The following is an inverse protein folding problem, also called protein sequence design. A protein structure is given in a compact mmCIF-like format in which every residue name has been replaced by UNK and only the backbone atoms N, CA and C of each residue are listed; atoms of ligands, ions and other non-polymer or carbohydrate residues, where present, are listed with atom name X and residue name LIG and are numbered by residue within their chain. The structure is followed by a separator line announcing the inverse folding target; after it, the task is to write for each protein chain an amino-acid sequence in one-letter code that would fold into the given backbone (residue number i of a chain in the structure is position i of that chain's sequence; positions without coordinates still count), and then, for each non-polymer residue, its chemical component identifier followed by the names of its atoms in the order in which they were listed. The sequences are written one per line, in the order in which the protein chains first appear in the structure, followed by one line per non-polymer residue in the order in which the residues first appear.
data_IF_556923059455
#
_entry.id   IF_556923059455
#
_cell.length_a   1.000
_cell.length_b   1.000
_cell.length_c   1.000
_cell.angle_alpha   90.00
_cell.angle_beta   90.00
_cell.angle_gamma   90.00
#
_symmetry.space_group_name_H-M   'P 1'
#
loop_
_entity.id
_entity.type
_entity.pdbx_description
1 polymer ?
#
# COMPACT_ATOMS: atom_id res chain seq x y z
N UNK A 1 -13.15 23.28 -9.31
CA UNK A 1 -12.11 23.18 -8.67
C UNK A 1 -11.47 21.70 -9.77
N UNK A 2 -10.62 21.99 -9.10
CA UNK A 2 -9.68 20.56 -9.80
C UNK A 2 -10.22 19.41 -9.84
N UNK A 3 -10.85 18.69 -8.77
CA UNK A 3 -11.75 17.42 -8.26
C UNK A 3 -12.14 17.02 -9.60
N UNK A 4 -13.15 18.00 -10.40
CA UNK A 4 -14.23 18.43 -11.07
C UNK A 4 -13.80 18.57 -12.64
N UNK A 5 -12.55 18.98 -13.15
CA UNK A 5 -12.31 19.35 -14.29
C UNK A 5 -12.50 17.50 -15.48
N UNK A 6 -12.49 17.61 -16.34
CA UNK A 6 -12.88 16.83 -17.34
C UNK A 6 -11.53 15.95 -17.78
N UNK A 7 -11.78 14.73 -18.19
CA UNK A 7 -10.20 14.18 -18.49
C UNK A 7 -9.89 14.80 -19.88
N UNK A 8 -8.60 15.10 -20.46
CA UNK A 8 -8.17 15.94 -21.72
C UNK A 8 -8.66 14.76 -22.44
N UNK A 9 -9.08 15.17 -23.79
CA UNK A 9 -9.76 14.52 -24.85
C UNK A 9 -8.26 14.52 -25.88
N UNK A 10 -7.45 15.57 -25.76
CA UNK A 10 -5.99 15.07 -27.27
C UNK A 10 -5.64 13.88 -26.50
N UNK A 11 -4.79 13.97 -27.97
CA UNK A 11 -3.47 12.42 -27.95
C UNK A 11 -3.10 12.89 -26.77
N UNK A 12 -2.47 11.88 -25.56
CA UNK A 12 -1.62 11.97 -25.05
C UNK A 12 -0.27 12.11 -25.63
N UNK A 13 0.16 11.29 -26.61
CA UNK A 13 1.42 11.76 -27.63
C UNK A 13 1.63 12.60 -28.09
N UNK A 14 1.03 13.28 -27.88
CA UNK A 14 0.83 14.63 -29.06
C UNK A 14 2.12 15.47 -28.00
N UNK A 15 1.64 15.31 -26.25
CA UNK A 15 2.36 16.14 -25.35
C UNK A 15 3.48 15.46 -24.64
N UNK A 16 3.44 14.05 -24.64
CA UNK A 16 4.71 13.41 -24.16
C UNK A 16 4.78 12.04 -25.00
N UNK A 17 6.07 11.72 -24.50
CA UNK A 17 6.40 11.39 -25.27
C UNK A 17 6.88 9.34 -24.54
N UNK A 18 6.11 9.06 -25.11
CA UNK A 18 6.10 7.46 -23.93
C UNK A 18 7.06 6.34 -24.11
N UNK A 19 7.90 6.44 -23.13
CA UNK A 19 8.85 5.15 -23.50
C UNK A 19 8.56 3.49 -22.68
N UNK A 20 9.61 3.58 -21.85
CA UNK A 20 9.54 1.78 -21.78
C UNK A 20 8.66 1.39 -20.42
N UNK A 21 7.74 -0.07 -20.14
CA UNK A 21 7.25 -0.44 -19.54
C UNK A 21 7.81 0.14 -18.18
N UNK A 22 7.07 0.30 -17.28
CA UNK A 22 7.70 0.03 -15.54
C UNK A 22 6.92 -1.00 -14.93
N UNK A 23 5.84 -1.58 -15.26
CA UNK A 23 4.71 -2.05 -14.33
C UNK A 23 3.51 -2.60 -15.03
N UNK A 24 2.83 -3.58 -14.94
CA UNK A 24 1.82 -3.93 -15.07
C UNK A 24 1.07 -4.77 -14.19
N UNK A 25 -0.36 -4.18 -14.22
CA UNK A 25 -1.64 -5.58 -13.70
C UNK A 25 -2.96 -5.64 -14.83
N UNK A 26 -3.57 -6.03 -14.02
CA UNK A 26 -4.71 -7.00 -14.58
C UNK A 26 -5.79 -5.95 -16.07
N UNK A 27 -5.61 -4.53 -15.35
CA UNK A 27 -6.26 -3.29 -16.40
C UNK A 27 -5.55 -2.36 -16.19
N UNK A 28 -4.36 -2.61 -15.92
CA UNK A 28 -3.51 -0.97 -16.22
C UNK A 28 -1.88 -1.73 -16.63
N UNK A 29 -1.39 -0.82 -17.61
CA UNK A 29 0.01 -0.65 -17.66
C UNK A 29 0.59 0.49 -17.58
N UNK A 30 1.87 0.06 -16.79
CA UNK A 30 2.61 1.97 -16.02
C UNK A 30 3.48 2.19 -17.17
N UNK A 31 3.61 2.89 -17.96
CA UNK A 31 4.87 2.92 -18.63
C UNK A 31 5.92 4.59 -18.09
N UNK A 32 6.72 4.82 -18.01
CA UNK A 32 7.73 6.24 -18.21
C UNK A 32 7.27 6.82 -19.47
N UNK A 33 7.52 7.95 -19.08
CA UNK A 33 7.17 8.89 -20.40
C UNK A 33 8.01 10.51 -19.53
N UNK A 34 7.77 11.34 -20.86
CA UNK A 34 8.87 12.72 -20.80
C UNK A 34 7.87 13.74 -21.29
N UNK A 35 7.46 14.65 -20.71
CA UNK A 35 6.52 15.67 -21.21
C UNK A 35 7.88 16.41 -22.07
N UNK A 36 7.24 16.77 -23.47
CA UNK A 36 7.48 17.37 -24.08
C UNK A 36 7.84 19.02 -23.99
N UNK A 37 7.12 20.12 -23.53
CA UNK A 37 6.75 21.00 -23.28
C UNK A 37 8.14 21.30 -22.06
N UNK A 38 8.58 20.46 -21.45
CA UNK A 38 9.48 20.95 -20.01
C UNK A 38 10.40 19.77 -20.14
N UNK A 39 10.62 18.51 -20.42
CA UNK A 39 11.39 17.69 -20.08
C UNK A 39 11.59 16.74 -19.00
N UNK A 40 10.83 16.85 -18.14
CA UNK A 40 10.55 16.41 -17.35
C UNK A 40 9.74 14.83 -17.36
N UNK A 41 10.16 13.80 -16.55
CA UNK A 41 10.24 12.36 -16.57
C UNK A 41 9.02 12.68 -15.80
N UNK A 42 7.81 11.75 -15.90
CA UNK A 42 6.89 11.16 -15.24
C UNK A 42 6.53 9.51 -15.61
N UNK A 43 5.58 8.93 -15.23
CA UNK A 43 4.92 7.25 -14.89
C UNK A 43 3.57 7.81 -15.85
N UNK A 44 3.01 7.21 -16.69
CA UNK A 44 1.71 7.25 -17.12
C UNK A 44 1.14 5.81 -17.01
N UNK A 45 -0.10 5.90 -16.42
CA UNK A 45 -0.97 4.78 -16.29
C UNK A 45 -1.91 4.72 -16.84
N UNK A 46 -1.66 3.81 -18.17
CA UNK A 46 -3.02 3.13 -18.95
C UNK A 46 -4.34 2.14 -18.45
N UNK A 47 -4.82 2.89 -17.64
CA UNK A 47 -6.24 2.64 -17.41
C UNK A 47 -7.04 1.66 -18.42
N UNK A 48 -7.12 0.66 -18.96
CA UNK A 48 -8.25 -0.19 -19.66
C UNK A 48 -9.95 0.28 -19.56
N UNK A 49 -10.56 0.78 -19.92
CA UNK A 49 -11.94 1.61 -19.56
C UNK A 49 -12.52 0.57 -20.33
N UNK A 50 -13.55 0.04 -19.00
CA UNK A 50 -15.13 -0.85 -19.03
C UNK A 50 -15.63 -0.79 -20.51
N UNK A 51 -15.57 -1.41 -21.65
CA UNK A 51 -16.52 -0.92 -22.61
C UNK A 51 -17.82 -1.05 -22.76
N UNK A 52 -18.38 -1.54 -21.90
CA UNK A 52 -20.32 -2.29 -21.92
C UNK A 52 -20.42 -2.41 -20.01
N UNK A 53 -21.28 -2.12 -20.09
CA UNK A 53 -22.07 -2.37 -18.54
C UNK A 53 -22.00 -3.82 -17.79
N UNK A 54 -21.82 -4.93 -18.94
CA UNK A 54 -21.85 -6.30 -19.08
C UNK A 54 -20.95 -6.81 -18.95
N UNK A 55 -19.62 -6.01 -19.54
CA UNK A 55 -18.27 -6.43 -19.70
C UNK A 55 -17.25 -6.29 -18.09
N UNK A 56 -17.06 -7.54 -17.75
CA UNK A 56 -16.07 -7.95 -16.78
C UNK A 56 -14.14 -6.95 -17.24
N UNK A 57 -14.37 -7.29 -18.41
CA UNK A 57 -12.79 -6.25 -18.82
C UNK A 57 -12.54 -5.14 -18.86
N UNK A 58 -12.15 -4.89 -17.99
CA UNK A 58 -11.44 -3.07 -17.74
C UNK A 58 -12.30 -2.06 -16.29
N UNK A 59 -11.95 -1.33 -16.41
CA UNK A 59 -12.59 -0.61 -15.01
C UNK A 59 -13.43 0.08 -15.13
N UNK A 60 -14.48 0.13 -14.70
CA UNK A 60 -15.87 1.17 -14.30
C UNK A 60 -15.48 2.24 -14.61
N UNK A 61 -16.41 3.27 -15.38
CA UNK A 61 -15.86 4.82 -15.46
C UNK A 61 -16.14 5.48 -13.99
N UNK A 62 -16.95 5.13 -12.71
CA UNK A 62 -17.05 5.47 -11.42
C UNK A 62 -15.85 4.74 -10.83
N UNK A 63 -15.16 3.80 -10.88
CA UNK A 63 -13.83 3.41 -10.31
C UNK A 63 -13.31 4.22 -10.93
N UNK A 64 -12.48 4.79 -11.96
CA UNK A 64 -11.56 5.61 -12.79
C UNK A 64 -11.51 6.81 -11.86
N UNK A 65 -12.89 7.52 -11.82
CA UNK A 65 -13.33 8.40 -11.58
C UNK A 65 -13.19 8.91 -10.13
N UNK A 66 -13.07 8.16 -9.36
CA UNK A 66 -12.71 7.87 -7.80
C UNK A 66 -11.62 7.78 -7.63
N UNK A 67 -10.84 7.17 -8.24
CA UNK A 67 -9.32 7.09 -8.38
C UNK A 67 -8.59 8.71 -8.53
N UNK A 68 -8.94 9.30 -9.57
CA UNK A 68 -8.89 9.96 -10.22
C UNK A 68 -9.17 11.49 -9.27
N UNK A 69 -10.01 11.31 -8.58
CA UNK A 69 -10.75 12.29 -7.66
C UNK A 69 -10.14 12.66 -6.55
N UNK A 70 -9.81 11.45 -5.77
CA UNK A 70 -9.17 11.06 -4.41
C UNK A 70 -7.66 12.14 -5.11
N UNK A 71 -6.71 10.90 -6.26
CA UNK A 71 -5.64 11.94 -6.36
C UNK A 71 -5.06 13.63 -6.56
N UNK A 72 -6.15 14.09 -6.85
CA UNK A 72 -6.47 15.02 -7.30
C UNK A 72 -6.46 16.19 -5.90
N UNK A 73 -6.92 15.54 -4.64
CA UNK A 73 -7.00 16.38 -3.68
C UNK A 73 -5.42 15.80 -3.03
N UNK A 74 -4.53 14.54 -3.25
CA UNK A 74 -3.16 14.51 -2.53
C UNK A 74 -2.13 15.33 -2.64
N UNK A 75 -1.49 15.76 -1.92
CA UNK A 75 -0.11 16.84 -1.84
C UNK A 75 0.57 16.19 -0.50
N UNK A 76 1.60 15.50 -0.37
CA UNK A 76 1.90 15.00 0.14
C UNK A 76 3.25 13.98 0.06
N UNK A 77 4.48 14.66 0.70
CA UNK A 77 5.74 14.27 0.25
C UNK A 77 6.20 12.39 0.36
N UNK A 78 5.03 12.36 0.81
CA UNK A 78 4.79 10.55 0.93
C UNK A 78 3.56 9.96 0.46
N UNK A 79 3.27 10.40 -0.72
CA UNK A 79 2.03 9.55 -1.53
C UNK A 79 1.97 10.45 -2.76
N UNK A 80 2.22 8.99 -3.76
CA UNK A 80 2.32 9.81 -5.03
C UNK A 80 1.28 11.07 -5.68
N UNK A 81 1.89 11.86 -6.31
CA UNK A 81 1.33 12.88 -6.99
C UNK A 81 0.54 12.74 -8.29
N UNK A 82 -0.72 13.33 -8.70
CA UNK A 82 -1.24 13.15 -10.22
C UNK A 82 -0.78 14.37 -10.90
N UNK A 83 -0.02 14.94 -11.87
CA UNK A 83 0.45 15.81 -12.58
C UNK A 83 -0.93 16.35 -13.97
N UNK A 84 -1.58 14.89 -14.49
CA UNK A 84 -2.57 15.37 -15.37
C UNK A 84 -3.23 13.91 -15.68
N UNK A 85 -4.22 14.16 -16.62
CA UNK A 85 -5.34 13.44 -16.98
C UNK A 85 -5.95 13.54 -18.47
N UNK A 86 -5.47 11.93 -19.36
CA UNK A 86 -5.65 12.08 -20.83
C UNK A 86 -7.28 10.84 -20.59
N UNK A 87 -8.13 10.95 -21.70
CA UNK A 87 -8.56 10.03 -22.25
C UNK A 87 -8.97 9.26 -23.94
N UNK A 88 -8.98 8.87 -24.08
CA UNK A 88 -9.31 8.01 -25.47
C UNK A 88 -10.36 6.49 -25.48
N UNK A 89 -10.29 6.83 -26.58
CA UNK A 89 -11.66 5.51 -26.33
C UNK A 89 -11.49 4.24 -25.49
N UNK A 90 -10.36 3.93 -25.71
CA UNK A 90 -9.80 2.23 -24.74
C UNK A 90 -9.41 2.75 -23.67
N UNK A 91 -8.83 3.98 -22.88
CA UNK A 91 -8.23 4.16 -22.03
C UNK A 91 -8.10 5.65 -21.33
N UNK A 92 -7.78 5.52 -19.82
CA UNK A 92 -7.68 6.77 -19.42
C UNK A 92 -6.91 6.37 -18.65
N UNK A 93 -5.30 7.61 -19.27
CA UNK A 93 -4.33 7.85 -19.05
C UNK A 93 -4.19 8.62 -17.60
N UNK A 94 -2.98 8.07 -16.66
CA UNK A 94 -2.77 9.28 -15.79
C UNK A 94 -1.53 9.79 -15.56
N UNK A 95 -1.09 10.70 -15.50
CA UNK A 95 0.66 11.16 -15.63
C UNK A 95 0.40 11.62 -14.19
N UNK A 96 1.37 10.06 -13.45
CA UNK A 96 1.70 10.62 -12.03
C UNK A 96 3.54 11.06 -11.79
N UNK A 97 3.62 11.29 -11.10
CA UNK A 97 5.06 11.70 -10.43
C UNK A 97 5.68 10.13 -10.43
N UNK A 98 7.07 10.24 -11.19
CA UNK A 98 7.73 8.94 -11.57
C UNK A 98 8.56 8.81 -9.51
N UNK A 99 8.29 7.59 -9.44
CA UNK A 99 8.77 6.77 -8.29
C UNK A 99 9.74 5.72 -9.01
N UNK A 100 10.70 5.76 -9.21
CA UNK A 100 11.88 5.07 -10.20
C UNK A 100 12.92 4.35 -8.78
N UNK A 101 12.95 4.69 -7.29
CA UNK A 101 13.73 3.96 -6.81
C UNK A 101 13.57 2.50 -6.10
N UNK A 102 11.98 1.78 -7.05
CA UNK A 102 11.90 0.06 -6.84
C UNK A 102 11.20 0.16 -5.31
N UNK A 103 10.44 -1.00 -5.38
CA UNK A 103 9.77 -1.39 -3.48
C UNK A 103 10.49 -1.15 -2.69
N UNK A 104 10.08 -0.77 -1.24
CA UNK A 104 10.96 -0.40 -0.10
C UNK A 104 11.19 -1.84 0.11
N UNK A 105 10.77 -3.08 0.00
CA UNK A 105 10.81 -3.94 0.61
C UNK A 105 12.49 -4.80 -0.34
N UNK A 106 12.23 -4.61 -1.66
CA UNK A 106 12.87 -5.02 -2.44
C UNK A 106 14.35 -4.46 -1.95
N UNK A 107 14.68 -2.89 -1.65
CA UNK A 107 15.40 -2.65 -0.91
C UNK A 107 16.13 -2.78 -0.10
N UNK A 108 15.52 -3.05 0.93
CA UNK A 108 15.56 -4.01 2.52
C UNK A 108 16.04 -4.76 2.24
N UNK A 109 15.94 -6.06 1.12
CA UNK A 109 16.29 -7.40 1.28
C UNK A 109 17.73 -7.30 0.67
N UNK A 110 18.34 -6.28 0.32
CA UNK A 110 19.76 -5.85 -0.55
C UNK A 110 20.26 -5.22 0.72
N UNK A 111 20.13 -4.96 1.78
CA UNK A 111 21.37 -4.71 3.46
C UNK A 111 21.85 -6.07 3.87
N UNK A 112 22.81 -5.76 4.14
CA UNK A 112 23.41 -6.37 5.09
C UNK A 112 22.97 -6.53 6.28
N UNK A 113 22.39 -5.28 6.88
CA UNK A 113 21.39 -5.86 8.19
C UNK A 113 21.05 -4.61 8.47
N UNK A 114 19.74 -4.57 8.84
CA UNK A 114 18.99 -3.80 9.51
C UNK A 114 18.13 -3.97 11.14
N UNK A 115 18.76 -2.53 11.83
CA UNK A 115 18.34 -2.50 13.29
C UNK A 115 16.78 -2.02 12.98
N UNK A 116 16.24 -2.46 14.21
CA UNK A 116 14.25 -1.75 14.25
C UNK A 116 14.76 -0.25 14.64
N UNK A 117 15.63 0.87 14.58
CA UNK A 117 15.90 1.75 14.71
C UNK A 117 15.68 2.54 12.80
N UNK A 118 16.39 1.69 12.27
CA UNK A 118 16.24 2.29 10.69
C UNK A 118 15.18 1.39 10.16
N UNK A 119 14.23 0.38 10.58
CA UNK A 119 12.91 -0.09 10.03
C UNK A 119 12.49 0.37 10.37
N UNK A 120 12.09 1.96 11.60
CA UNK A 120 10.88 2.39 12.17
C UNK A 120 11.30 3.89 11.58
N UNK A 121 12.32 4.10 10.54
CA UNK A 121 12.48 5.44 9.90
C UNK A 121 11.62 4.84 8.20
N UNK A 122 11.58 4.28 8.39
CA UNK A 122 10.82 3.61 6.71
C UNK A 122 9.42 3.60 7.32
N UNK A 123 8.86 2.87 8.58
CA UNK A 123 7.22 2.63 9.05
C UNK A 123 6.89 4.35 9.24
N UNK A 124 7.61 4.80 9.86
CA UNK A 124 7.11 6.17 9.98
C UNK A 124 6.64 6.99 8.98
N UNK A 125 7.45 6.91 7.63
CA UNK A 125 7.37 7.35 6.70
C UNK A 125 5.75 6.90 5.90
N UNK A 126 5.74 5.46 6.11
CA UNK A 126 4.41 4.83 6.01
C UNK A 126 3.30 5.75 6.78
N UNK A 127 3.71 5.96 7.92
CA UNK A 127 2.61 6.29 8.59
C UNK A 127 2.51 7.87 9.10
N UNK A 128 3.36 8.53 7.74
CA UNK A 128 2.88 10.22 7.65
C UNK A 128 2.18 10.25 6.43
N UNK A 129 2.61 9.44 5.74
CA UNK A 129 1.49 9.33 3.94
C UNK A 129 0.28 8.64 4.81
N UNK A 130 -0.25 7.86 5.14
CA UNK A 130 -1.37 7.83 6.01
C UNK A 130 -2.08 8.45 6.78
N UNK A 131 -1.55 9.06 7.85
CA UNK A 131 -1.81 10.47 8.40
C UNK A 131 -2.25 11.29 7.62
N UNK A 132 -1.78 11.95 6.53
CA UNK A 132 -2.26 12.97 5.49
C UNK A 132 -3.45 12.33 4.90
N UNK A 133 -3.48 11.03 4.65
CA UNK A 133 -4.86 10.46 4.03
C UNK A 133 -6.08 10.42 5.16
N UNK A 134 -5.75 10.05 6.20
CA UNK A 134 -6.80 9.55 7.06
C UNK A 134 -7.36 10.95 7.62
N UNK A 135 -6.23 12.29 7.47
CA UNK A 135 -6.60 13.90 8.28
C UNK A 135 -7.86 13.17 7.20
N UNK A 136 -7.76 13.74 5.83
CA UNK A 136 -8.83 14.30 4.64
C UNK A 136 -9.81 13.21 4.13
N UNK A 137 -10.03 11.45 5.88
CA UNK A 137 -11.05 10.99 5.93
C UNK A 137 -10.67 9.74 4.26
N UNK A 138 -9.49 9.67 3.49
CA UNK A 138 -9.33 8.86 2.84
C UNK A 138 -8.80 7.77 3.24
N UNK A 139 -9.33 6.99 3.21
CA UNK A 139 -8.77 5.14 3.50
C UNK A 139 -8.11 5.10 1.66
N UNK A 140 -7.12 4.40 2.02
CA UNK A 140 -6.11 3.42 0.74
C UNK A 140 -6.89 1.98 0.86
N UNK A 141 -6.91 1.21 1.53
CA UNK A 141 -7.36 -0.12 1.16
C UNK A 141 -7.15 -1.02 0.44
N UNK A 142 -5.55 -0.85 0.26
CA UNK A 142 -4.63 -1.35 -0.64
C UNK A 142 -3.13 -1.38 0.09
N UNK A 143 -2.85 -1.44 1.15
CA UNK A 143 -1.61 -1.16 1.53
C UNK A 143 -0.87 -2.48 2.17
N UNK A 144 -0.37 -2.83 0.78
CA UNK A 144 0.61 -3.63 0.30
C UNK A 144 2.28 -3.68 0.27
N UNK A 145 2.96 -4.18 0.26
CA UNK A 145 4.55 -3.86 -0.07
C UNK A 145 4.38 -3.57 -1.31
N UNK A 146 3.78 -4.19 -2.27
CA UNK A 146 3.97 -3.56 -3.74
C UNK A 146 3.96 -2.24 -4.11
N UNK A 147 3.00 -1.44 -3.13
CA UNK A 147 2.08 -0.13 -3.19
C UNK A 147 3.19 1.02 -2.45
N UNK A 148 4.16 0.45 -1.43
CA UNK A 148 5.27 1.34 -0.57
C UNK A 148 6.41 1.37 -1.87
N UNK A 149 6.71 2.25 -2.42
CA UNK A 149 7.86 2.60 -3.14
C UNK A 149 8.96 3.65 -2.82
N UNK A 150 9.65 3.65 -3.34
CA UNK A 150 11.12 4.84 -3.14
C UNK A 150 11.08 5.51 -4.04
N UNK A 151 11.32 6.87 -4.37
CA UNK A 151 11.29 8.33 -4.92
C UNK A 151 12.50 8.08 -5.45
N UNK A 152 14.12 7.94 -4.43
CA UNK A 152 14.91 7.51 -5.24
C UNK A 152 15.72 6.54 -3.82
N UNK A 153 16.61 5.47 -4.43
CA UNK A 153 16.94 4.63 -4.00
C UNK A 153 18.86 5.08 -3.23
N UNK A 154 18.87 6.14 -4.28
CA UNK A 154 21.01 6.60 -3.60
C UNK A 154 21.20 7.11 -2.97
N UNK A 155 20.46 7.73 -2.03
CA UNK A 155 19.80 8.05 -0.45
C UNK A 155 20.37 6.96 0.54
N UNK A 156 20.73 7.15 1.92
CA UNK A 156 20.82 6.96 2.69
C UNK A 156 19.70 6.09 3.28
N UNK A 157 18.73 7.18 3.43
CA UNK A 157 16.96 6.65 4.23
C UNK A 157 16.15 7.41 2.74
N UNK A 158 15.91 6.58 2.20
CA UNK A 158 15.28 7.27 0.56
C UNK A 158 13.88 7.24 1.50
N UNK A 159 13.18 7.97 0.74
CA UNK A 159 11.92 8.43 0.86
C UNK A 159 10.65 7.96 0.40
N UNK A 160 10.10 7.41 0.86
CA UNK A 160 8.82 6.45 0.57
C UNK A 160 7.56 7.17 0.00
N UNK A 161 7.25 6.51 -1.17
CA UNK A 161 5.97 7.05 -1.61
C UNK A 161 4.93 5.79 -1.91
N UNK A 162 3.43 6.65 -1.50
CA UNK A 162 2.56 5.58 -1.28
C UNK A 162 1.65 5.56 -2.74
N UNK A 163 1.51 4.10 -3.21
CA UNK A 163 0.99 4.54 -4.58
C UNK A 163 0.11 3.77 -4.80
N UNK A 164 -0.91 3.52 -5.84
CA UNK A 164 -1.71 2.66 -6.08
C UNK A 164 -3.08 3.15 -5.45
N UNK A 165 -3.92 4.11 -5.43
CA UNK A 165 -5.13 4.22 -5.59
C UNK A 165 -6.54 4.11 -5.51
N UNK A 166 -6.58 2.45 -6.55
CA UNK A 166 -7.35 2.14 -7.53
C UNK A 166 -8.58 1.75 -6.33
N UNK A 167 -8.67 1.28 -5.33
CA UNK A 167 -9.19 0.46 -4.28
C UNK A 167 -9.75 1.91 -2.86
N UNK A 168 -8.98 3.12 -3.19
CA UNK A 168 -9.18 3.96 -1.94
C UNK A 168 -10.65 4.73 -1.79
N UNK A 169 -11.23 4.92 -1.03
CA UNK A 169 -12.43 5.52 -0.69
C UNK A 169 -12.44 6.61 -0.04
N UNK A 170 -13.23 7.67 -0.04
CA UNK A 170 -13.37 8.69 1.00
C UNK A 170 -14.28 8.55 1.86
N UNK A 171 -14.02 8.00 2.93
CA UNK A 171 -14.85 7.97 4.02
C UNK A 171 -15.83 8.75 4.79
N UNK A 172 -17.06 8.49 4.61
CA UNK A 172 -18.49 9.77 5.20
C UNK A 172 -18.86 9.43 6.35
N UNK A 173 -18.62 10.23 7.03
CA UNK A 173 -19.83 10.24 8.61
C UNK A 173 -20.57 9.78 8.77
N UNK A 174 -21.54 8.89 9.22
CA UNK A 174 -22.73 8.07 9.08
C UNK A 174 -23.57 7.61 7.67
N UNK A 175 -22.15 7.62 6.83
CA UNK A 175 -22.40 6.72 5.61
C UNK A 175 -21.77 5.65 5.79
N UNK A 176 -22.58 4.13 5.43
CA UNK A 176 -22.19 2.88 5.76
C UNK A 176 -21.16 2.33 4.70
N UNK A 177 -20.36 2.36 4.35
CA UNK A 177 -19.59 1.75 3.26
C UNK A 177 -19.57 0.26 3.65
N UNK A 178 -19.59 -0.79 2.56
CA UNK A 178 -18.68 -1.82 2.38
C UNK A 178 -18.57 -2.50 1.54
N UNK A 179 -17.56 -3.48 0.97
CA UNK A 179 -17.22 -3.81 0.07
C UNK A 179 -16.02 -5.02 0.55
N UNK A 180 -15.84 -6.26 -0.07
CA UNK A 180 -14.88 -7.22 -0.24
C UNK A 180 -14.03 -6.93 -1.54
N UNK A 181 -12.93 -6.54 -1.64
CA UNK A 181 -11.37 -6.57 -1.73
C UNK A 181 -9.99 -6.41 -1.35
N UNK A 182 -8.98 -5.96 -2.01
CA UNK A 182 -7.54 -6.28 -1.70
C UNK A 182 -7.56 -7.46 -1.66
N UNK A 183 -6.14 -7.82 -1.28
CA UNK A 183 -5.17 -8.47 -1.17
C UNK A 183 -5.41 -9.68 -0.18
N UNK A 184 -5.49 -11.05 -0.14
CA UNK A 184 -5.98 -11.79 0.84
C UNK A 184 -5.20 -11.77 2.32
N UNK A 185 -3.92 -11.75 2.00
CA UNK A 185 -2.92 -11.59 3.02
C UNK A 185 -2.71 -10.35 3.92
N UNK A 186 -3.29 -9.39 3.68
CA UNK A 186 -3.73 -7.80 4.24
C UNK A 186 -4.54 -7.47 4.88
N UNK A 187 -5.72 -7.71 3.89
CA UNK A 187 -7.33 -7.69 4.44
C UNK A 187 -7.70 -7.86 5.21
N UNK A 188 -8.40 -6.46 6.40
CA UNK A 188 -8.79 -6.37 7.86
C UNK A 188 -9.85 -7.57 7.69
N UNK A 189 -10.18 -8.13 8.84
CA UNK A 189 -11.70 -9.05 9.43
C UNK A 189 -12.76 -8.17 8.89
N UNK A 190 -12.82 -7.15 8.96
CA UNK A 190 -13.99 -6.22 8.45
C UNK A 190 -14.31 -6.30 7.14
N UNK A 191 -13.23 -6.39 6.39
CA UNK A 191 -13.02 -6.56 4.55
C UNK A 191 -13.75 -7.93 4.25
N UNK A 192 -13.47 -8.98 4.80
CA UNK A 192 -13.74 -10.28 4.75
C UNK A 192 -15.00 -10.72 4.92
N UNK A 193 -15.19 -10.19 6.34
CA UNK A 193 -16.62 -10.28 7.01
C UNK A 193 -17.47 -9.71 6.60
N UNK A 194 -17.56 -8.69 5.39
CA UNK A 194 -18.06 -8.07 4.70
C UNK A 194 -19.20 -6.97 5.65
N UNK A 195 -17.99 -6.03 6.40
CA UNK A 195 -18.91 -5.32 7.26
C UNK A 195 -18.31 -3.84 7.13
N UNK A 196 -18.59 -2.65 8.10
CA UNK A 196 -18.90 -1.87 7.62
C UNK A 196 -17.06 -0.99 7.75
N UNK A 197 -16.84 -0.59 6.56
CA UNK A 197 -15.35 -0.25 6.40
C UNK A 197 -15.39 0.84 6.67
N UNK A 198 -13.92 1.73 7.47
CA UNK A 198 -13.27 3.08 7.53
C UNK A 198 -12.22 2.96 7.40
N UNK A 199 -11.13 4.02 8.09
CA UNK A 199 -10.05 3.94 8.06
C UNK A 199 -9.27 3.17 8.65
N UNK A 200 -9.49 2.39 10.00
CA UNK A 200 -9.14 1.11 10.67
C UNK A 200 -8.54 0.30 9.59
N UNK A 201 -9.20 -0.70 8.53
CA UNK A 201 -8.73 -1.06 7.64
C UNK A 201 -6.94 -0.94 7.33
N UNK A 202 -7.05 0.41 7.13
CA UNK A 202 -5.46 0.80 6.87
C UNK A 202 -4.30 0.45 8.08
N UNK A 203 -4.94 0.41 9.27
CA UNK A 203 -4.41 0.43 10.65
C UNK A 203 -4.02 -1.49 10.75
N UNK A 204 -4.38 -2.55 10.04
CA UNK A 204 -4.27 -3.64 10.03
C UNK A 204 -3.47 -3.97 9.48
N UNK A 205 -4.00 -3.65 7.86
CA UNK A 205 -2.49 -3.82 6.84
C UNK A 205 -1.27 -3.50 7.39
N UNK A 206 -1.11 -2.20 7.90
CA UNK A 206 0.36 -1.87 8.19
C UNK A 206 1.19 -2.60 9.34
N UNK A 207 0.00 -3.36 10.10
CA UNK A 207 0.53 -4.13 10.85
C UNK A 207 0.93 -5.66 10.35
N UNK A 208 0.10 -6.17 9.42
CA UNK A 208 0.84 -7.23 8.89
C UNK A 208 2.39 -6.87 8.02
N UNK A 209 2.09 -5.55 7.53
CA UNK A 209 3.60 -5.13 6.57
C UNK A 209 4.63 -4.98 7.42
N UNK A 210 4.13 -5.03 8.83
CA UNK A 210 5.20 -4.32 9.72
C UNK A 210 5.98 -5.65 10.01
N UNK A 211 4.72 -6.33 10.77
CA UNK A 211 5.10 -8.40 11.21
C UNK A 211 6.30 -8.99 10.03
N UNK A 212 5.49 -8.50 8.41
CA UNK A 212 6.80 -9.20 7.42
C UNK A 212 7.84 -8.30 7.77
N UNK A 213 8.24 -7.40 7.37
CA UNK A 213 9.44 -6.10 7.49
C UNK A 213 10.23 -6.82 8.73
N UNK A 214 9.91 -6.97 9.73
CA UNK A 214 10.77 -7.42 10.90
C UNK A 214 11.12 -9.21 10.91
N UNK A 215 10.17 -10.25 10.33
CA UNK A 215 10.36 -11.45 11.00
C UNK A 215 11.03 -11.64 9.30
N UNK A 216 10.20 -11.57 8.22
CA UNK A 216 9.89 -11.98 7.18
C UNK A 216 8.90 -13.18 6.70
N UNK A 217 8.55 -12.95 7.88
CA UNK A 217 7.13 -14.43 7.90
C UNK A 217 5.92 -13.26 7.87
N UNK A 218 4.79 -13.93 7.65
CA UNK A 218 3.27 -13.15 6.89
C UNK A 218 2.44 -14.22 8.11
N UNK A 219 1.76 -13.23 9.65
CA UNK A 219 1.54 -13.70 10.28
C UNK A 219 -0.25 -14.40 10.09
N UNK A 220 -1.06 -13.99 8.95
CA UNK A 220 -2.28 -15.12 8.39
C UNK A 220 -2.03 -16.02 7.54
N UNK A 221 -0.82 -15.70 6.49
CA UNK A 221 -0.75 -17.08 5.53
C UNK A 221 -1.31 -18.36 6.17
N UNK A 222 -1.92 -18.99 5.27
CA UNK A 222 -2.22 -20.16 5.89
C UNK A 222 -1.89 -21.10 3.83
N UNK A 223 -1.92 -22.32 3.85
CA UNK A 223 -1.57 -23.03 2.68
C UNK A 223 -2.38 -23.10 1.74
N UNK A 224 -4.29 -22.80 1.86
CA UNK A 224 -5.31 -22.12 0.69
C UNK A 224 -5.61 -20.45 0.96
N UNK A 225 -6.49 -19.89 0.39
CA UNK A 225 -7.19 -18.52 0.31
C UNK A 225 -7.52 -18.70 1.70
N UNK A 226 -8.59 -19.91 1.62
CA UNK A 226 -10.00 -20.09 2.59
C UNK A 226 -9.05 -20.46 3.87
N UNK A 227 -7.78 -20.68 3.73
CA UNK A 227 -7.57 -20.86 5.79
C UNK A 227 -6.78 -19.66 6.02
N UNK A 228 -5.75 -18.77 5.00
CA UNK A 228 -6.03 -17.13 5.08
C UNK A 228 -6.61 -16.46 5.93
N UNK A 229 -7.75 -16.64 4.78
CA UNK A 229 -9.50 -15.62 5.70
C UNK A 229 -9.62 -16.16 6.77
N UNK A 230 -9.57 -17.69 7.17
CA UNK A 230 -9.96 -17.91 8.44
C UNK A 230 -9.33 -17.66 9.72
N UNK A 231 -7.90 -17.61 9.70
CA UNK A 231 -6.77 -16.95 9.74
C UNK A 231 -7.16 -15.67 10.54
N UNK A 232 -7.49 -14.32 9.22
CA UNK A 232 -7.82 -13.38 10.05
C UNK A 232 -9.10 -12.85 10.39
N UNK A 233 -10.44 -14.06 10.50
CA UNK A 233 -11.20 -13.49 10.89
C UNK A 233 -11.12 -13.75 12.35
N UNK A 234 -10.46 -15.06 13.15
CA UNK A 234 -10.06 -15.57 14.10
C UNK A 234 -9.05 -14.98 14.62
N UNK A 235 -7.98 -14.14 13.92
CA UNK A 235 -7.07 -12.98 14.71
C UNK A 235 -5.99 -14.04 15.45
N UNK A 236 -6.08 -15.54 14.02
CA UNK A 236 -5.13 -16.31 14.42
C UNK A 236 -3.27 -16.09 13.54
N UNK A 237 -2.65 -15.86 15.10
CA UNK A 237 -1.17 -15.44 14.76
C UNK A 237 -0.52 -15.52 15.98
N UNK A 238 0.66 -15.53 16.08
CA UNK A 238 1.54 -15.30 17.18
C UNK A 238 3.22 -14.58 16.67
N UNK A 239 3.88 -14.98 17.57
CA UNK A 239 5.44 -14.30 17.37
C UNK A 239 6.36 -15.29 17.76
N UNK A 240 6.19 -16.31 16.35
CA UNK A 240 7.11 -17.87 16.68
C UNK A 240 8.81 -17.31 16.61
N UNK A 241 9.02 -17.98 18.28
CA UNK A 241 10.78 -17.50 17.99
C UNK A 241 11.49 -17.60 17.46
N UNK A 242 11.46 -18.51 16.55
CA UNK A 242 12.73 -19.00 15.26
C UNK A 242 12.23 -17.52 14.49
N UNK A 243 11.37 -16.62 14.58
CA UNK A 243 11.55 -15.54 13.76
C UNK A 243 12.18 -14.41 14.33
N UNK A 244 11.48 -14.27 15.57
CA UNK A 244 11.38 -12.84 16.75
C UNK A 244 12.30 -13.11 18.08
N UNK A 245 13.46 -13.77 17.69
CA UNK A 245 13.94 -14.02 19.16
C UNK A 245 15.01 -12.76 18.94
N UNK A 246 15.44 -12.31 18.41
CA UNK A 246 15.74 -10.68 18.28
C UNK A 246 15.01 -9.43 18.57
N UNK A 247 14.09 -9.55 18.35
CA UNK A 247 12.67 -8.64 18.14
C UNK A 247 12.82 -7.89 19.17
N UNK A 248 12.35 -6.74 19.63
CA UNK A 248 12.17 -5.96 20.71
C UNK A 248 10.38 -6.22 21.07
N UNK A 249 9.86 -6.09 22.57
CA UNK A 249 8.62 -6.24 23.10
C UNK A 249 8.14 -4.84 22.58
N UNK A 250 8.48 -3.85 22.44
CA UNK A 250 8.13 -2.80 22.02
C UNK A 250 7.47 -3.02 20.50
N UNK A 251 8.42 -3.74 19.77
CA UNK A 251 7.97 -3.66 18.41
C UNK A 251 6.92 -4.41 18.37
N UNK A 252 6.62 -5.84 18.72
CA UNK A 252 5.58 -7.00 18.97
C UNK A 252 4.12 -6.42 19.54
N UNK A 253 4.91 -5.28 20.96
CA UNK A 253 3.61 -4.55 21.37
C UNK A 253 2.73 -3.45 20.64
N UNK A 254 3.34 -3.25 19.31
CA UNK A 254 2.73 -2.41 18.39
C UNK A 254 2.31 -3.04 17.08
N UNK A 255 2.83 -4.16 16.82
CA UNK A 255 1.94 -5.02 16.12
C UNK A 255 0.48 -5.66 17.00
N UNK A 256 1.11 -6.15 17.64
CA UNK A 256 -0.31 -6.56 18.83
C UNK A 256 -1.67 -5.48 18.81
N UNK A 257 -1.16 -4.17 18.81
CA UNK A 257 -2.03 -3.25 19.20
C UNK A 257 -2.60 -2.83 17.69
N UNK A 258 -1.98 -3.04 16.54
CA UNK A 258 -2.40 -3.06 15.27
C UNK A 258 -3.06 -3.62 14.42
N UNK A 259 -3.37 -5.44 15.31
CA UNK A 259 -3.94 -6.71 14.31
C UNK A 259 -4.93 -6.87 15.57
N UNK A 260 -6.07 -5.83 16.16
CA UNK A 260 -7.17 -6.10 16.93
C UNK A 260 -8.06 -6.25 15.91
N UNK A 261 -9.13 -7.02 15.91
CA UNK A 261 -10.13 -7.23 15.11
C UNK A 261 -11.26 -5.78 15.60
N UNK A 262 -11.79 -5.88 16.76
CA UNK A 262 -12.42 -4.75 16.83
C UNK A 262 -11.99 -3.38 16.70
N UNK A 263 -12.52 -2.78 15.38
CA UNK A 263 -11.86 -1.71 14.94
C UNK A 263 -11.84 -0.12 15.55
N UNK A 264 -12.90 -0.17 17.14
CA UNK A 264 -12.54 0.67 17.99
C UNK A 264 -11.43 0.70 18.71
N UNK A 265 -11.04 -0.66 18.93
CA UNK A 265 -9.81 -0.98 19.99
C UNK A 265 -8.48 -1.07 18.89
N UNK A 266 -8.80 -0.87 17.73
CA UNK A 266 -7.49 -1.10 16.88
C UNK A 266 -6.54 0.54 17.28
N UNK A 267 -5.64 0.63 17.23
CA UNK A 267 -4.81 1.89 16.75
C UNK A 267 -4.83 2.89 15.52
N UNK A 268 -5.25 4.11 15.95
CA UNK A 268 -5.71 4.49 15.05
C UNK A 268 -4.31 5.69 14.31
N UNK A 269 -4.09 6.54 13.31
CA UNK A 269 -3.32 6.78 12.82
C UNK A 269 -1.66 7.62 13.79
N UNK A 270 -2.99 8.26 14.83
CA UNK A 270 -2.09 9.16 15.77
C UNK A 270 -1.79 8.76 16.73
N UNK A 271 -2.58 7.59 17.01
CA UNK A 271 -1.69 6.35 18.14
C UNK A 271 -0.82 5.99 17.94
N UNK A 272 -0.68 4.66 16.45
CA UNK A 272 0.67 4.46 16.44
C UNK A 272 1.51 5.17 15.94
N UNK A 273 1.60 6.82 15.72
CA UNK A 273 2.51 7.68 15.76
C UNK A 273 2.81 8.33 17.11
N UNK A 274 2.56 7.89 18.31
CA UNK A 274 2.67 8.33 19.25
C UNK A 274 3.49 7.11 20.07
N UNK A 275 3.17 5.50 19.55
CA UNK A 275 3.64 4.22 20.00
C UNK A 275 4.94 5.04 20.46
N UNK A 276 5.57 4.37 21.67
CA UNK A 276 6.85 4.55 21.92
C UNK A 276 8.08 3.62 21.10
N UNK A 277 7.61 2.41 20.25
CA UNK A 277 8.28 2.43 19.01
C UNK A 277 8.63 3.05 18.13
N UNK A 278 7.67 4.19 17.96
CA UNK A 278 7.76 5.04 16.84
C UNK A 278 8.03 6.09 16.89
N UNK A 279 7.93 6.78 18.22
CA UNK A 279 8.49 7.62 18.54
C UNK A 279 9.13 7.63 20.38
N UNK A 280 10.18 7.25 20.48
CA UNK A 280 10.47 7.06 22.12
C UNK A 280 10.22 8.13 23.08
N UNK A 281 10.03 7.59 24.00
CA UNK A 281 9.84 8.53 25.63
C UNK A 281 11.11 8.68 26.03
N UNK A 282 12.33 8.09 26.30
CA UNK A 282 13.05 7.92 26.67
C UNK A 282 14.54 7.28 25.99
N UNK A 283 15.35 7.70 26.65
CA UNK A 283 16.78 6.97 26.21
C UNK A 283 16.68 5.46 25.93
N UNK A 284 15.50 4.65 27.23
CA UNK A 284 16.34 3.30 27.58
C UNK A 284 15.55 2.67 25.75
N UNK A 285 13.98 3.50 25.21
CA UNK A 285 13.02 2.92 24.73
C UNK A 285 13.88 3.32 23.01
N UNK A 286 14.79 3.81 23.10
CA UNK A 286 15.53 4.42 21.95
C UNK A 286 16.89 3.58 21.95
N UNK A 287 17.27 2.85 23.16
CA UNK A 287 18.74 2.18 22.62
C UNK A 287 18.03 0.68 22.53
N UNK A 288 16.77 0.24 22.92
CA UNK A 288 16.42 -0.94 22.66
C UNK A 288 15.69 -1.02 21.16
N UNK A 289 15.57 0.16 20.54
CA UNK A 289 15.76 -0.12 19.08
C UNK A 289 16.95 -0.31 18.06
N UNK A 290 17.93 0.25 18.37
CA UNK A 290 19.26 0.49 18.04
C UNK A 290 20.23 -0.95 18.54
N UNK A 291 19.67 -1.56 19.43
CA UNK A 291 20.34 -2.66 19.73
C UNK A 291 19.01 -4.09 19.23
N UNK A 292 18.04 -3.90 18.86
CA UNK A 292 17.39 -5.10 18.32
C UNK A 292 17.22 -5.02 16.77
N UNK A 293 17.55 -6.38 16.22
CA UNK A 293 17.54 -6.17 14.92
C UNK A 293 16.27 -7.10 14.00
N UNK A 294 16.49 -6.75 12.74
CA UNK A 294 15.39 -7.45 11.95
C UNK A 294 16.09 -8.35 11.28
N UNK A 295 14.98 -9.52 11.22
CA UNK A 295 15.51 -10.81 10.98
C UNK A 295 15.78 -11.01 9.14
N UNK A 296 16.96 -10.41 8.58
CA UNK A 296 16.68 -10.15 7.68
C UNK A 296 16.96 -11.28 6.76
N UNK A 297 17.88 -12.27 7.06
CA UNK A 297 18.06 -13.67 6.73
C UNK A 297 16.59 -14.36 6.21
N UNK A 298 16.00 -14.42 7.19
CA UNK A 298 14.60 -14.76 7.00
C UNK A 298 13.99 -13.95 5.95
N UNK A 299 13.95 -12.68 6.38
CA UNK A 299 13.01 -11.98 5.39
C UNK A 299 13.39 -12.14 3.79
N UNK A 300 14.65 -12.08 3.19
CA UNK A 300 15.24 -12.82 2.21
C UNK A 300 14.87 -13.91 1.88
N UNK A 301 14.71 -15.01 2.53
CA UNK A 301 14.42 -16.30 2.19
C UNK A 301 13.28 -16.20 1.86
N UNK A 302 12.31 -15.59 2.59
CA UNK A 302 10.96 -15.93 2.40
C UNK A 302 9.68 -14.44 1.36
N UNK A 303 11.01 -13.51 1.28
CA UNK A 303 10.13 -12.54 0.10
C UNK A 303 10.30 -12.80 -1.14
N UNK A 304 11.40 -13.86 -1.47
CA UNK A 304 10.84 -14.42 -3.01
C UNK A 304 9.76 -15.71 -3.16
N UNK A 305 9.54 -16.39 -2.14
CA UNK A 305 8.21 -16.96 -1.99
C UNK A 305 7.46 -16.47 -1.78
N UNK A 306 7.48 -15.70 -1.25
CA UNK A 306 6.14 -14.42 -0.46
C UNK A 306 6.04 -13.64 -1.82
N UNK A 307 6.41 -12.85 -3.01
CA UNK A 307 6.15 -12.70 -4.43
C UNK A 307 5.29 -13.80 -5.19
N UNK A 308 5.62 -14.94 -5.00
CA UNK A 308 4.91 -16.02 -5.79
C UNK A 308 3.95 -16.24 -5.41
N UNK A 309 3.53 -16.19 -3.82
CA UNK A 309 2.37 -16.24 -3.49
C UNK A 309 1.30 -15.37 -3.71
N UNK A 310 1.96 -13.97 -3.36
CA UNK A 310 1.07 -12.59 -3.49
C UNK A 310 0.56 -12.65 -4.70
N UNK A 311 1.20 -12.53 -6.16
CA UNK A 311 0.74 -12.48 -7.33
C UNK A 311 -0.22 -13.54 -7.16
N UNK A 312 -0.19 -14.80 -6.86
CA UNK A 312 -1.28 -16.22 -7.43
C UNK A 312 -2.33 -15.54 -7.01
N UNK A 313 -2.65 -14.93 -5.29
CA UNK A 313 -3.84 -14.63 -4.42
C UNK A 313 -4.37 -13.27 -5.34
N UNK A 314 -3.58 -12.09 -5.55
CA UNK A 314 -4.22 -11.47 -6.26
C UNK A 314 -5.01 -11.57 -7.45
N UNK A 315 -4.22 -12.56 -8.10
CA UNK A 315 -4.85 -13.22 -9.11
C UNK A 315 -6.58 -13.94 -8.97
N UNK A 316 -6.23 -14.89 -8.03
CA UNK A 316 -7.32 -15.52 -7.36
C UNK A 316 -8.56 -14.50 -6.55
N UNK A 317 -8.20 -13.58 -5.96
CA UNK A 317 -9.16 -12.67 -5.19
C UNK A 317 -9.78 -12.11 -6.60
N UNK A 318 -8.91 -11.63 -7.48
CA UNK A 318 -9.93 -10.84 -8.64
C UNK A 318 -10.98 -11.60 -9.20
N UNK A 319 -10.68 -13.10 -9.40
CA UNK A 319 -11.32 -14.25 -10.16
C UNK A 319 -12.77 -14.50 -9.04
N UNK A 320 -12.09 -14.26 -7.83
CA UNK A 320 -13.23 -14.82 -6.72
C UNK A 320 -14.46 -13.50 -6.77
N UNK A 321 -13.60 -12.38 -7.02
CA UNK A 321 -14.71 -10.86 -6.73
C UNK A 321 -15.72 -10.61 -8.18
N UNK A 322 -15.08 -11.10 -8.96
CA UNK A 322 -15.67 -10.79 -10.03
C UNK A 322 -16.81 -12.44 -10.35
N UNK A 323 -16.62 -13.23 -10.09
CA UNK A 323 -18.26 -13.83 -10.06
C UNK A 323 -19.13 -13.70 -9.20
#
# INVERSE_FOLDING_TARGET
GHMSEPFKQQKVEDFYDIGEELGSGQFAIVKKCREKSTGLEYAAKFIKKRQSRASRRGVSREEIEREVSILRQVLHHNVITLHDVYENRTDVVLILELVSGGELFDFLAQKESLSEEEATSFIKQILDGVNYLHTKKIAHFDLKPENIMLLDKNIPIPHIKLIDFGLAHEIEDGVEFKNIFGTPEFVAPEIVNYEPLGLEADMWSIGVITYILLSGASPFLGDTKQETLANITSVSYDFDEEFFSHTSELAKDFIRKLLVKETRKRLTIQEALRHPWITPVDNQQAMVRRESVVNLENFRKQYVRRRWKLAFSIVSLCNHLTR
#
